data_IF_262592472239
#
_entry.id   IF_262592472239
#
_cell.length_a   1.000
_cell.length_b   1.000
_cell.length_c   1.000
_cell.angle_alpha   90.00
_cell.angle_beta   90.00
_cell.angle_gamma   90.00
#
_symmetry.space_group_name_H-M   'P 1'
#
loop_
_entity.id
_entity.type
_entity.pdbx_description
1 polymer ?
#
# COMPACT_ATOMS: atom_id res chain seq x y z
N UNK A 1 12.30 -13.02 -13.48
CA UNK A 1 11.89 -12.96 -11.90
C UNK A 1 10.75 -12.77 -11.71
N UNK A 2 10.25 -14.49 -10.99
CA UNK A 2 8.63 -14.40 -11.09
C UNK A 2 7.92 -13.03 -10.20
N UNK A 3 7.32 -12.49 -11.04
CA UNK A 3 6.31 -11.11 -10.25
C UNK A 3 5.05 -11.95 -9.13
N UNK A 4 5.64 -11.32 -8.20
CA UNK A 4 5.12 -11.72 -6.61
C UNK A 4 3.73 -10.89 -6.29
N UNK A 5 2.79 -11.38 -6.98
CA UNK A 5 1.35 -10.71 -7.09
C UNK A 5 0.80 -10.15 -5.47
N UNK A 6 0.34 -8.78 -5.53
CA UNK A 6 -0.13 -8.55 -4.38
C UNK A 6 -1.49 -9.13 -3.98
N UNK A 7 -1.46 -10.03 -2.41
CA UNK A 7 -2.27 -10.53 -1.68
C UNK A 7 -3.62 -9.48 -0.97
N UNK A 8 -4.85 -10.01 -1.10
CA UNK A 8 -5.99 -9.04 -0.83
C UNK A 8 -5.76 -8.61 1.06
N UNK A 9 -4.71 -9.25 1.58
CA UNK A 9 -4.26 -8.65 3.28
C UNK A 9 -3.33 -7.30 2.90
N UNK A 10 -2.10 -7.76 2.21
CA UNK A 10 -1.74 -6.89 1.48
C UNK A 10 -2.20 -5.13 1.01
N UNK A 11 -3.43 -5.38 0.31
CA UNK A 11 -4.02 -4.63 -0.58
C UNK A 11 -4.97 -3.74 0.81
N UNK A 12 -5.56 -4.66 1.71
CA UNK A 12 -6.19 -4.55 2.93
C UNK A 12 -5.21 -3.49 4.06
N UNK A 13 -4.10 -3.69 4.17
CA UNK A 13 -2.67 -3.66 4.57
C UNK A 13 -2.68 -1.64 4.24
N UNK A 14 -2.76 -1.60 2.99
CA UNK A 14 -2.26 -0.29 2.40
C UNK A 14 -3.43 0.16 2.09
N UNK A 15 -4.66 -0.25 2.17
CA UNK A 15 -6.11 0.67 2.08
C UNK A 15 -6.39 1.41 3.75
N UNK A 16 -5.60 1.00 4.71
CA UNK A 16 -6.24 1.09 6.18
C UNK A 16 -4.53 1.56 6.68
N UNK A 17 -4.07 1.72 6.29
CA UNK A 17 -2.61 2.23 6.78
C UNK A 17 -2.00 3.57 5.93
N UNK A 18 -2.36 3.09 4.55
CA UNK A 18 -1.52 4.43 3.11
C UNK A 18 -1.95 5.64 3.54
N UNK A 19 -1.25 6.53 3.83
CA UNK A 19 -1.65 8.42 4.21
C UNK A 19 -1.88 8.27 5.72
N UNK A 20 -2.31 7.34 6.48
CA UNK A 20 -2.10 7.37 8.02
C UNK A 20 -1.36 7.15 8.39
N UNK A 21 0.01 6.30 8.28
CA UNK A 21 0.89 5.96 8.83
C UNK A 21 2.50 6.69 8.01
N UNK A 22 3.42 7.31 8.11
CA UNK A 22 4.43 7.61 7.69
C UNK A 22 5.03 6.39 6.83
N UNK A 23 5.56 6.55 5.83
CA UNK A 23 5.49 5.73 4.80
C UNK A 23 6.92 4.42 5.69
N UNK A 24 7.78 5.35 6.75
CA UNK A 24 8.78 4.12 7.32
C UNK A 24 8.08 3.45 8.34
N UNK A 25 6.96 3.59 8.92
CA UNK A 25 6.34 2.77 9.48
C UNK A 25 5.22 1.87 9.23
N UNK A 26 5.07 2.40 7.43
CA UNK A 26 4.10 1.15 6.69
C UNK A 26 5.35 0.21 6.27
N UNK A 27 5.76 0.46 5.69
CA UNK A 27 6.84 -0.54 5.53
C UNK A 27 7.27 -2.02 6.03
N UNK A 28 7.55 -1.99 7.24
CA UNK A 28 7.70 -3.01 8.22
C UNK A 28 6.21 -4.02 8.10
N UNK A 29 4.80 -3.47 7.67
CA UNK A 29 3.77 -3.69 7.65
C UNK A 29 3.72 -4.96 6.26
N UNK A 30 4.67 -4.92 5.26
CA UNK A 30 4.81 -5.28 4.22
C UNK A 30 5.93 -5.78 3.38
N UNK A 31 6.53 -7.49 4.53
CA UNK A 31 7.39 -7.50 4.21
C UNK A 31 7.42 -8.17 2.63
N UNK A 32 8.77 -8.06 2.20
CA UNK A 32 9.33 -7.86 0.65
C UNK A 32 8.86 -7.12 -0.74
N UNK A 33 8.07 -5.82 0.63
CA UNK A 33 7.40 -5.06 -0.56
C UNK A 33 8.50 -4.07 -0.55
N UNK A 34 8.63 -3.55 -1.24
CA UNK A 34 9.55 -2.15 -1.57
C UNK A 34 8.56 -0.57 -1.68
N UNK A 35 9.20 0.57 -1.14
CA UNK A 35 8.37 1.92 -1.42
C UNK A 35 8.08 1.68 -2.39
N UNK A 36 8.61 1.89 -3.53
CA UNK A 36 8.60 1.62 -5.18
C UNK A 36 7.01 0.74 -5.62
N UNK A 37 7.19 -0.43 -4.89
CA UNK A 37 6.20 -1.54 -5.15
C UNK A 37 4.74 -0.64 -4.67
N UNK A 38 4.97 -0.07 -3.36
CA UNK A 38 3.87 0.42 -2.59
C UNK A 38 3.13 1.50 -3.62
N UNK A 39 4.09 2.68 -3.82
CA UNK A 39 3.40 3.73 -5.12
C UNK A 39 2.89 2.76 -6.08
N UNK A 40 3.65 2.19 -6.97
CA UNK A 40 2.66 1.36 -7.77
C UNK A 40 1.23 0.82 -7.70
N UNK A 41 1.40 0.16 -6.59
CA UNK A 41 0.24 -0.38 -6.07
C UNK A 41 -1.03 0.58 -5.92
N UNK A 42 -0.22 1.38 -4.88
CA UNK A 42 -1.56 2.41 -4.57
C UNK A 42 -1.96 3.15 -5.90
N UNK A 43 -1.19 3.48 -7.02
CA UNK A 43 -1.81 4.28 -8.05
C UNK A 43 -2.58 3.23 -8.98
N UNK A 44 -2.40 2.37 -8.99
CA UNK A 44 -3.07 0.64 -9.43
C UNK A 44 -4.63 0.58 -8.85
N UNK A 45 -4.40 0.69 -7.77
CA UNK A 45 -5.53 1.06 -6.89
C UNK A 45 -6.77 1.88 -7.00
N UNK A 46 -6.14 3.07 -6.93
CA UNK A 46 -6.61 4.48 -6.63
C UNK A 46 -7.27 4.70 -8.40
N UNK A 47 -6.66 3.75 -9.48
CA UNK A 47 -7.45 3.55 -11.04
C UNK A 47 -8.74 2.65 -11.12
N UNK A 48 -8.77 2.00 -10.01
CA UNK A 48 -10.07 1.13 -9.55
C UNK A 48 -11.12 1.14 -8.04
N UNK A 49 -11.03 2.48 -8.14
CA UNK A 49 -11.97 3.49 -6.85
C UNK A 49 -11.34 2.91 -5.78
N UNK A 50 -10.74 2.45 -5.17
CA UNK A 50 -9.57 2.04 -3.98
C UNK A 50 -9.27 3.82 -3.77
N UNK A 51 -10.43 4.06 -2.19
CA UNK A 51 -9.51 5.09 -1.48
C UNK A 51 -8.83 4.92 -0.37
N UNK A 52 -7.78 5.68 0.01
CA UNK A 52 -7.06 5.39 1.32
C UNK A 52 -7.38 6.48 2.29
N UNK A 53 -7.24 5.97 3.86
CA UNK A 53 -7.45 6.79 4.74
C UNK A 53 -5.84 8.39 4.75
N UNK A 54 -7.57 8.51 4.43
CA UNK A 54 -6.56 10.37 4.13
C UNK A 54 -5.90 10.64 5.84
N UNK A 55 -4.59 11.03 6.47
CA UNK A 55 -4.61 11.67 7.74
C UNK A 55 -4.91 13.00 7.89
N UNK A 56 -5.99 12.62 9.04
CA UNK A 56 -6.46 13.98 9.74
C UNK A 56 -5.47 14.97 9.91
N UNK A 57 -5.28 15.73 9.36
CA UNK A 57 -4.46 17.40 9.53
C UNK A 57 -4.54 17.73 10.63
#
# INVERSE_FOLDING_TARGET
MKKRPWTVKEKQTLKDNYGVLPLKDLLPLLPGRTQNSIYKQVSYLRQRGWTFGQAQI
#
